data_IF_641666968878
#
_entry.id   IF_641666968878
#
_cell.length_a   1.000
_cell.length_b   1.000
_cell.length_c   1.000
_cell.angle_alpha   90.00
_cell.angle_beta   90.00
_cell.angle_gamma   90.00
#
_symmetry.space_group_name_H-M   'P 1'
#
loop_
_entity.id
_entity.type
_entity.pdbx_description
1 polymer ?
#
# COMPACT_ATOMS: atom_id res chain seq x y z
N UNK A 1 4.18 -14.29 2.54
CA UNK A 1 3.92 -12.57 2.05
C UNK A 1 2.36 -12.18 1.48
N UNK A 2 1.47 -12.86 0.80
CA UNK A 2 0.63 -12.21 0.42
C UNK A 2 -0.55 -11.59 1.92
N UNK A 3 -0.77 -12.61 3.14
CA UNK A 3 -1.85 -12.16 3.80
C UNK A 3 -0.92 -11.14 4.49
N UNK A 4 0.42 -11.19 4.78
CA UNK A 4 1.46 -10.91 5.63
C UNK A 4 1.65 -9.10 5.58
N UNK A 5 1.65 -9.02 3.48
CA UNK A 5 1.25 -7.56 3.23
C UNK A 5 0.04 -7.18 3.44
N UNK A 6 -1.61 -7.65 3.15
CA UNK A 6 -2.37 -7.26 3.54
C UNK A 6 -2.44 -6.79 5.30
N UNK A 7 -2.34 -6.81 5.95
CA UNK A 7 -2.56 -6.86 7.23
C UNK A 7 -1.76 -5.80 7.60
N UNK A 8 -0.30 -5.69 6.75
CA UNK A 8 0.88 -4.39 7.24
C UNK A 8 0.03 -3.21 6.47
N UNK A 9 -0.25 -3.14 5.21
CA UNK A 9 -0.69 -2.28 4.57
C UNK A 9 -2.36 -1.92 5.26
N UNK A 10 -3.24 -2.70 5.90
CA UNK A 10 -3.92 -2.28 6.23
C UNK A 10 -3.99 -1.70 7.91
N UNK A 11 -2.94 -1.89 8.62
CA UNK A 11 -2.11 -1.21 9.53
C UNK A 11 -1.46 0.16 9.30
N UNK A 12 -1.24 0.59 8.18
CA UNK A 12 -0.73 1.61 7.48
C UNK A 12 -2.17 2.78 6.95
N UNK A 13 -2.88 1.96 6.82
CA UNK A 13 -4.13 2.66 6.44
C UNK A 13 -5.13 2.86 7.57
N UNK A 14 -5.10 2.35 8.66
CA UNK A 14 -5.98 2.71 9.47
C UNK A 14 -5.10 4.05 10.37
N UNK A 15 -4.07 3.67 10.75
CA UNK A 15 -2.92 5.33 11.36
C UNK A 15 -2.76 6.40 9.97
N UNK A 16 -3.09 6.27 9.08
CA UNK A 16 -2.93 7.00 8.10
C UNK A 16 -4.57 7.89 8.10
N UNK A 17 -5.51 7.46 7.67
CA UNK A 17 -7.20 7.69 7.86
C UNK A 17 -7.75 9.04 8.59
N UNK A 18 -7.18 8.86 10.27
CA UNK A 18 -7.10 10.20 11.37
C UNK A 18 -6.35 11.54 10.35
N UNK A 19 -4.98 11.28 9.84
CA UNK A 19 -3.62 11.85 9.28
C UNK A 19 -4.43 12.71 8.26
N UNK A 20 -5.42 11.92 7.14
CA UNK A 20 -6.05 12.52 6.15
C UNK A 20 -7.09 13.40 7.01
N UNK A 21 -7.03 13.29 7.89
CA UNK A 21 -8.92 14.29 8.56
C UNK A 21 -10.40 13.19 8.23
N UNK A 22 -10.26 12.22 8.05
CA UNK A 22 -11.29 11.21 7.72
C UNK A 22 -11.62 10.71 8.71
N UNK A 23 -12.99 10.44 8.86
CA UNK A 23 -13.67 9.88 10.12
C UNK A 23 -13.45 8.20 10.40
N UNK A 24 -14.35 7.63 11.51
CA UNK A 24 -13.96 6.86 11.47
C UNK A 24 -14.00 5.33 10.49
N UNK A 25 -16.04 5.86 10.04
CA UNK A 25 -16.65 5.17 8.78
C UNK A 25 -15.35 4.89 7.78
N UNK A 26 -15.07 5.80 6.91
CA UNK A 26 -14.22 6.34 6.30
C UNK A 26 -12.60 5.42 5.91
N UNK A 27 -12.04 5.67 7.29
CA UNK A 27 -11.22 5.01 7.36
C UNK A 27 -10.85 3.17 7.72
N UNK A 28 -12.16 2.90 8.59
CA UNK A 28 -12.61 1.41 8.10
C UNK A 28 -13.43 0.64 7.15
N UNK A 29 -13.93 1.69 5.96
CA UNK A 29 -13.83 0.97 4.96
C UNK A 29 -12.12 0.96 3.50
N UNK A 30 -11.19 1.89 4.08
CA UNK A 30 -10.00 2.04 3.43
C UNK A 30 -9.42 1.07 4.20
N UNK A 31 -9.13 0.39 5.38
CA UNK A 31 -8.80 -0.61 6.19
C UNK A 31 -9.45 -2.12 5.64
N UNK A 32 -11.24 -2.05 5.20
CA UNK A 32 -11.77 -3.47 4.56
C UNK A 32 -10.92 -3.20 3.05
N UNK A 33 -10.72 -2.35 2.25
CA UNK A 33 -10.31 -2.30 1.06
C UNK A 33 -8.88 -2.25 1.13
N UNK A 34 -7.82 -2.45 2.27
CA UNK A 34 -6.60 -2.89 2.26
C UNK A 34 -6.72 -4.65 2.31
N UNK A 35 -7.66 -4.99 3.24
CA UNK A 35 -7.07 -6.42 3.70
C UNK A 35 -7.69 -7.36 2.39
N UNK A 36 -8.63 -7.04 1.77
CA UNK A 36 -9.33 -7.20 0.13
C UNK A 36 -8.62 -7.05 -0.80
N UNK A 37 -7.86 -6.51 -1.13
CA UNK A 37 -7.30 -5.95 -2.66
C UNK A 37 -7.42 -7.03 -2.99
N UNK A 38 -6.33 -7.82 -2.83
CA UNK A 38 -5.42 -8.77 -3.17
C UNK A 38 -6.21 -10.19 -3.00
N UNK A 39 -7.95 -10.52 -2.75
CA UNK A 39 -7.82 -11.76 -2.51
C UNK A 39 -8.21 -12.54 -3.75
N UNK A 40 -8.17 -12.07 -5.03
CA UNK A 40 -8.44 -13.07 -6.02
C UNK A 40 -6.72 -13.59 -6.52
N UNK A 41 -5.54 -12.82 -5.89
CA UNK A 41 -4.42 -13.84 -5.90
C UNK A 41 -3.49 -13.93 -4.87
N UNK A 42 -4.33 -14.15 -4.16
CA UNK A 42 -4.04 -14.35 -2.25
C UNK A 42 -3.22 -15.79 -2.60
N UNK A 43 -3.28 -17.07 -3.10
CA UNK A 43 -3.16 -18.27 -3.29
C UNK A 43 -1.56 -18.19 -4.26
N UNK A 44 -1.65 -16.98 -4.88
CA UNK A 44 -0.36 -17.08 -6.35
C UNK A 44 0.67 -16.05 -5.89
N UNK A 45 0.20 -15.52 -5.30
CA UNK A 45 0.69 -13.97 -4.92
C UNK A 45 2.58 -14.08 -3.84
N UNK A 46 2.18 -14.94 -3.12
CA UNK A 46 3.62 -15.54 -2.35
C UNK A 46 4.71 -16.04 -3.39
N UNK A 47 3.61 -17.25 -4.26
CA UNK A 47 4.57 -17.73 -5.67
C UNK A 47 5.22 -17.05 -6.61
N UNK A 48 4.79 -15.49 -6.81
CA UNK A 48 5.07 -14.74 -7.84
C UNK A 48 6.14 -13.54 -7.44
N UNK A 49 5.92 -13.66 -5.60
CA UNK A 49 6.96 -12.55 -5.06
C UNK A 49 8.32 -13.60 -4.68
N UNK A 50 8.36 -14.70 -5.34
CA UNK A 50 9.24 -15.81 -4.70
C UNK A 50 10.11 -16.28 -6.51
N UNK A 51 9.52 -16.12 -7.10
CA UNK A 51 10.85 -15.79 -8.72
C UNK A 51 10.54 -14.64 -9.49
N UNK A 52 11.51 -15.05 -10.13
CA UNK A 52 12.42 -13.42 -9.85
C UNK A 52 12.03 -12.68 -11.97
N UNK A 53 11.54 -13.47 -12.53
CA UNK A 53 10.82 -12.96 -13.60
C UNK A 53 9.34 -13.69 -14.10
N UNK A 54 8.50 -12.92 -13.92
CA UNK A 54 7.10 -13.38 -14.31
C UNK A 54 7.08 -13.51 -15.65
N UNK A 55 6.02 -14.62 -16.20
CA UNK A 55 6.01 -15.21 -17.23
C UNK A 55 4.75 -14.11 -17.58
N UNK A 56 4.35 -13.77 -18.99
CA UNK A 56 3.50 -12.63 -19.37
C UNK A 56 2.15 -13.50 -19.00
N UNK A 57 1.56 -14.26 -18.94
CA UNK A 57 0.28 -14.65 -17.98
C UNK A 57 0.23 -14.97 -16.66
N UNK A 58 1.16 -14.08 -16.33
CA UNK A 58 1.32 -14.23 -14.57
C UNK A 58 1.15 -12.49 -14.16
N UNK A 59 1.93 -12.06 -15.33
CA UNK A 59 1.28 -10.81 -15.67
C UNK A 59 0.30 -9.72 -15.69
N UNK A 60 -0.10 -11.06 -16.97
CA UNK A 60 -1.80 -10.19 -17.25
C UNK A 60 -2.54 -10.91 -15.52
N UNK A 61 -2.59 -11.61 -14.93
CA UNK A 61 -3.23 -12.31 -13.81
C UNK A 61 -2.84 -10.90 -12.41
N UNK A 62 -1.42 -10.51 -12.70
CA UNK A 62 -1.54 -9.30 -11.75
C UNK A 62 -2.10 -7.95 -12.03
N UNK A 63 -2.25 -7.63 -13.58
CA UNK A 63 -3.48 -6.83 -14.22
C UNK A 63 -5.16 -7.03 -13.72
N UNK A 64 -5.50 -8.18 -13.90
CA UNK A 64 -7.00 -8.55 -13.68
C UNK A 64 -7.24 -8.39 -12.45
N UNK A 65 -6.56 -8.32 -11.38
CA UNK A 65 -6.72 -8.94 -9.71
C UNK A 65 -7.50 -7.69 -9.02
N UNK A 66 -7.67 -6.41 -9.42
CA UNK A 66 -8.42 -5.44 -8.89
C UNK A 66 -10.06 -5.67 -9.27
N UNK A 67 -9.52 -5.65 -10.54
CA UNK A 67 -11.37 -6.00 -10.88
C UNK A 67 -11.56 -7.65 -10.97
N UNK A 68 -10.98 -8.36 -10.84
CA UNK A 68 -11.33 -10.12 -9.87
C UNK A 68 -11.61 -9.71 -8.55
N UNK A 69 -10.85 -8.80 -8.10
CA UNK A 69 -11.23 -8.84 -6.74
C UNK A 69 -12.96 -7.94 -5.92
N UNK A 70 -12.95 -7.37 -6.85
CA UNK A 70 -14.41 -6.70 -6.60
C UNK A 70 -15.26 -7.15 -7.10
N UNK A 71 -15.01 -8.09 -7.60
CA UNK A 71 -15.88 -8.61 -8.58
C UNK A 71 -16.38 -10.06 -7.09
N UNK A 72 -15.53 -10.52 -6.76
CA UNK A 72 -15.10 -11.52 -5.51
C UNK A 72 -16.03 -11.08 -4.74
N UNK A 73 -15.89 -10.40 -4.30
CA UNK A 73 -16.61 -8.89 -2.82
C UNK A 73 -18.04 -8.83 -3.05
N UNK A 74 -18.22 -8.58 -4.19
CA UNK A 74 -20.04 -8.19 -4.78
C UNK A 74 -20.44 -9.48 -4.67
N UNK A 75 -19.90 -10.69 -5.48
CA UNK A 75 -20.32 -11.74 -5.51
C UNK A 75 -20.83 -12.78 -3.83
N UNK A 76 -19.39 -11.88 -2.92
CA UNK A 76 -20.10 -12.56 -1.27
C UNK A 76 -20.68 -11.79 -0.74
N UNK A 77 -21.31 -10.75 -1.51
CA UNK A 77 -22.41 -9.66 -0.56
C UNK A 77 -21.80 -8.13 -0.49
N UNK A 78 -20.73 -8.06 -0.31
CA UNK A 78 -20.16 -6.81 -0.23
C UNK A 78 -21.15 -5.92 -1.24
N UNK A 79 -21.67 -4.49 -0.40
CA UNK A 79 -22.32 -3.72 -1.15
C UNK A 79 -21.97 -2.15 -0.63
N UNK A 80 -20.66 -1.96 -0.23
CA UNK A 80 -19.97 -0.81 -0.17
C UNK A 80 -19.23 -0.35 -1.48
N UNK A 81 -19.91 0.72 -2.01
CA UNK A 81 -19.61 1.15 -3.06
C UNK A 81 -18.23 1.46 -2.97
N UNK A 82 -18.01 2.39 -1.92
CA UNK A 82 -16.34 3.26 -1.64
C UNK A 82 -15.08 2.27 -1.59
N UNK A 83 -15.84 0.43 -0.84
CA UNK A 83 -14.77 -0.64 -0.90
C UNK A 83 -14.98 -0.61 -1.98
N UNK A 84 -15.55 -1.35 -2.74
CA UNK A 84 -15.49 -1.91 -3.78
C UNK A 84 -14.77 -0.65 -5.21
N UNK A 85 -14.80 0.22 -5.29
CA UNK A 85 -14.03 1.11 -6.14
C UNK A 85 -12.57 0.92 -5.14
N UNK A 86 -11.99 0.86 -4.39
CA UNK A 86 -11.04 1.37 -3.50
C UNK A 86 -10.66 0.15 -4.30
N UNK A 87 -10.79 -0.97 -4.39
CA UNK A 87 -10.29 -2.56 -4.51
C UNK A 87 -10.27 -2.66 -5.94
N UNK A 88 -10.75 -2.30 -6.71
CA UNK A 88 -11.22 -2.25 -8.48
C UNK A 88 -9.74 -1.00 -8.64
N UNK A 89 -9.29 -0.02 -8.13
CA UNK A 89 -8.60 0.84 -8.60
C UNK A 89 -7.53 1.40 -8.13
N UNK A 90 -7.11 0.38 -7.21
CA UNK A 90 -5.81 0.27 -6.41
C UNK A 90 -4.38 0.37 -7.31
N UNK A 91 -4.25 0.05 -7.93
CA UNK A 91 -3.63 0.35 -8.89
C UNK A 91 -3.73 1.28 -10.26
N UNK A 92 -4.51 1.91 -10.48
CA UNK A 92 -4.55 2.83 -10.96
C UNK A 92 -3.76 4.38 -11.05
N UNK A 93 -3.98 4.87 -11.83
CA UNK A 93 -2.72 6.59 -11.10
C UNK A 93 -3.43 7.34 -12.33
N UNK A 94 -3.84 8.50 -11.52
CA UNK A 94 -4.23 10.13 -12.36
C UNK A 94 -3.33 10.09 -13.52
N UNK A 95 -4.39 10.44 -14.25
CA UNK A 95 -3.54 10.79 -15.98
C UNK A 95 -3.55 9.27 -16.79
N UNK A 96 -4.15 7.96 -16.40
CA UNK A 96 -4.15 7.38 -17.28
C UNK A 96 -3.46 6.14 -17.78
N UNK A 97 -1.90 6.54 -16.79
CA UNK A 97 -1.16 5.36 -16.73
C UNK A 97 -0.89 4.64 -15.95
N UNK A 98 -2.06 4.17 -15.13
CA UNK A 98 -2.59 2.77 -13.65
C UNK A 98 -3.35 1.53 -15.08
N UNK A 99 -3.44 0.77 -13.56
CA UNK A 99 -4.03 -0.38 -14.09
C UNK A 99 -5.34 -0.96 -13.61
N UNK A 100 -6.38 -1.76 -13.81
CA UNK A 100 -6.29 -2.14 -15.04
C UNK A 100 -7.14 -1.62 -16.32
N UNK A 101 -7.80 0.02 -16.36
CA UNK A 101 -8.73 0.70 -16.71
C UNK A 101 -7.90 1.74 -17.37
N UNK A 102 -6.62 1.94 -16.76
CA UNK A 102 -6.25 3.32 -17.55
C UNK A 102 -7.27 4.56 -16.85
N UNK A 103 -7.77 4.67 -15.68
CA UNK A 103 -8.71 6.12 -15.47
C UNK A 103 -7.57 7.26 -15.50
N UNK A 104 -8.65 8.32 -16.30
CA UNK A 104 -7.91 9.91 -15.59
C UNK A 104 -7.82 10.05 -14.56
N UNK A 105 -9.40 9.92 -13.67
CA UNK A 105 -9.42 10.25 -12.66
C UNK A 105 -9.73 8.91 -11.84
N UNK A 106 -8.78 8.78 -10.49
CA UNK A 106 -9.22 8.02 -9.56
C UNK A 106 -9.77 8.03 -8.41
N UNK A 107 -10.34 7.42 -7.65
CA UNK A 107 -11.12 7.59 -6.34
C UNK A 107 -10.01 7.94 -5.43
N UNK A 108 -10.62 8.74 -4.49
CA UNK A 108 -8.99 9.32 -3.69
C UNK A 108 -9.18 8.35 -2.50
N UNK A 109 -9.79 7.39 -2.16
CA UNK A 109 -9.79 6.25 -1.22
C UNK A 109 -9.00 5.16 -1.59
N UNK A 110 -8.68 4.77 -3.05
CA UNK A 110 -8.05 3.70 -4.14
C UNK A 110 -6.80 4.85 -4.13
N UNK A 111 -6.68 6.09 -4.25
CA UNK A 111 -5.46 6.26 -4.39
C UNK A 111 -4.50 6.44 -2.68
N UNK A 112 -5.04 6.72 -1.97
CA UNK A 112 -5.15 6.41 -0.32
C UNK A 112 -4.29 5.22 -0.32
N UNK A 113 -5.19 3.90 -0.47
CA UNK A 113 -4.98 2.57 -0.86
C UNK A 113 -3.43 1.85 -1.53
N UNK A 114 -3.83 2.53 -2.82
CA UNK A 114 -2.52 2.70 -3.72
C UNK A 114 -1.25 3.03 -3.40
N UNK A 115 -0.88 4.21 -1.76
CA UNK A 115 0.40 4.71 -1.47
C UNK A 115 0.55 4.19 -0.48
N UNK A 116 -0.58 3.48 0.39
CA UNK A 116 -0.03 2.69 1.63
C UNK A 116 0.63 1.21 0.86
N UNK A 117 0.00 0.77 -0.09
CA UNK A 117 0.50 -0.81 -0.94
C UNK A 117 2.25 -0.48 -1.33
N UNK A 118 1.87 0.66 -2.52
CA UNK A 118 3.73 0.80 -2.96
C UNK A 118 4.33 1.05 -1.73
N UNK A 119 4.16 2.06 -0.91
CA UNK A 119 4.99 2.29 0.41
C UNK A 119 5.29 0.54 1.25
N UNK A 120 4.33 -0.45 1.42
CA UNK A 120 4.61 -1.34 2.30
C UNK A 120 5.30 -2.52 1.33
N UNK A 121 5.02 -2.44 0.00
CA UNK A 121 5.97 -3.26 -1.35
C UNK A 121 7.02 -2.59 -1.43
N UNK A 122 7.57 -1.57 -1.28
CA UNK A 122 8.75 -0.91 -1.27
C UNK A 122 9.28 -1.28 0.33
N UNK A 123 9.53 -1.42 1.34
CA UNK A 123 10.05 -1.98 2.37
C UNK A 123 10.21 -3.19 3.02
N UNK A 124 8.77 -4.34 2.11
CA UNK A 124 8.77 -5.61 2.51
C UNK A 124 9.69 -6.47 1.57
N UNK A 125 11.08 -7.15 2.07
CA UNK A 125 11.92 -8.07 1.23
C UNK A 125 10.94 -8.81 -0.11
N UNK A 126 11.59 -9.23 -1.19
CA UNK A 126 11.24 -9.63 -1.98
C UNK A 126 12.62 -11.06 -2.34
N UNK A 127 12.60 -11.78 -3.13
CA UNK A 127 13.11 -13.18 -3.78
C UNK A 127 14.94 -12.05 -4.16
N UNK A 128 14.09 -11.30 -5.61
CA UNK A 128 15.17 -10.48 -6.03
C UNK A 128 15.52 -8.97 -5.61
N UNK A 129 14.70 -8.70 -4.70
CA UNK A 129 14.76 -7.11 -4.45
C UNK A 129 14.72 -7.06 -3.04
N UNK A 130 15.86 -6.81 -2.14
CA UNK A 130 16.08 -6.20 -0.63
C UNK A 130 15.58 -5.02 -0.58
N UNK A 131 14.54 -5.62 0.72
CA UNK A 131 13.63 -4.39 1.16
C UNK A 131 14.40 -2.99 1.01
N UNK A 132 14.07 -1.90 0.80
CA UNK A 132 14.65 -0.49 0.79
C UNK A 132 14.33 0.12 2.36
N UNK A 133 15.60 1.19 2.06
CA UNK A 133 15.09 1.58 4.20
C UNK A 133 13.72 2.27 3.76
N UNK A 134 13.59 2.90 5.41
CA UNK A 134 12.19 3.67 5.05
C UNK A 134 12.23 4.74 4.75
N UNK A 135 12.98 5.51 5.03
CA UNK A 135 14.06 6.67 4.43
C UNK A 135 13.76 6.48 2.44
N UNK A 136 14.28 5.57 2.00
CA UNK A 136 14.38 5.49 0.62
C UNK A 136 12.93 5.20 -0.21
N UNK A 137 12.13 4.26 0.56
CA UNK A 137 10.86 3.91 0.31
C UNK A 137 9.65 5.36 0.20
N UNK A 138 9.83 6.24 1.63
CA UNK A 138 9.13 7.36 1.66
C UNK A 138 9.42 7.82 0.04
N UNK A 139 10.70 8.79 0.17
CA UNK A 139 11.30 9.55 -0.57
C UNK A 139 11.23 8.97 -1.96
N UNK A 140 10.95 8.04 -2.59
CA UNK A 140 10.05 7.18 -3.78
C UNK A 140 8.69 7.77 -4.04
N UNK A 141 8.00 7.10 -2.88
CA UNK A 141 6.41 7.39 -3.03
C UNK A 141 5.88 8.41 -2.53
N UNK A 142 6.89 9.63 -1.96
CA UNK A 142 6.60 10.97 -2.12
C UNK A 142 6.76 11.96 -3.55
N UNK A 143 7.79 11.54 -4.46
CA UNK A 143 7.95 11.92 -5.46
C UNK A 143 7.13 11.32 -6.48
N UNK A 144 6.49 9.89 -6.24
CA UNK A 144 5.69 9.54 -7.40
C UNK A 144 4.33 9.75 -7.06
N UNK A 145 4.09 10.28 -5.17
CA UNK A 145 2.60 10.52 -5.28
C UNK A 145 2.41 12.42 -5.66
N UNK A 146 3.36 12.60 -6.47
CA UNK A 146 3.08 14.04 -7.25
C UNK A 146 1.80 15.19 -6.41
N UNK A 147 2.80 14.90 -4.80
CA UNK A 147 1.82 15.63 -4.10
C UNK A 147 0.32 15.47 -3.29
N UNK A 148 0.29 14.25 -3.69
CA UNK A 148 -1.10 13.35 -3.23
C UNK A 148 -0.83 13.25 -1.38
N UNK A 149 -1.89 13.99 -0.23
CA UNK A 149 -1.84 13.85 1.04
C UNK A 149 -1.55 12.73 1.47
N UNK A 150 -1.91 11.79 0.75
CA UNK A 150 -1.76 10.22 1.53
C UNK A 150 -0.32 9.87 1.97
N UNK A 151 1.05 10.09 0.95
CA UNK A 151 2.01 9.81 1.08
C UNK A 151 2.40 10.99 2.34
N UNK A 152 2.43 12.05 2.41
CA UNK A 152 2.53 12.91 3.57
C UNK A 152 1.91 12.52 5.03
N UNK A 153 0.83 11.73 4.64
CA UNK A 153 0.29 11.20 6.04
C UNK A 153 0.92 9.96 6.61
N UNK A 154 1.10 9.28 5.70
CA UNK A 154 2.27 7.97 5.82
C UNK A 154 3.49 8.57 6.25
N UNK A 155 4.32 9.46 5.75
CA UNK A 155 5.20 9.63 6.25
C UNK A 155 5.63 10.05 7.60
N UNK A 156 4.52 11.12 7.72
CA UNK A 156 3.88 11.77 8.83
C UNK A 156 4.03 10.22 10.42
N UNK A 157 3.50 9.65 10.11
CA UNK A 157 2.51 8.57 10.98
C UNK A 157 3.81 7.45 10.88
N UNK A 158 4.54 7.12 9.71
CA UNK A 158 5.43 6.20 10.21
C UNK A 158 6.95 6.60 10.30
N UNK A 159 7.41 7.97 10.12
CA UNK A 159 8.59 8.56 10.48
C UNK A 159 9.74 8.13 9.65
N UNK A 160 10.63 8.97 9.77
CA UNK A 160 11.65 8.46 8.86
C UNK A 160 12.56 7.67 9.41
N UNK A 161 12.82 7.71 10.90
CA UNK A 161 13.17 6.49 11.61
C UNK A 161 12.29 6.02 11.94
N UNK A 162 11.52 5.07 12.30
CA UNK A 162 10.69 4.57 13.15
C UNK A 162 11.36 3.28 14.19
N UNK A 163 10.82 3.11 15.70
CA UNK A 163 11.00 2.31 16.24
C UNK A 163 11.63 0.97 15.63
N UNK A 164 13.08 0.53 16.24
CA UNK A 164 13.31 -0.25 15.92
C UNK A 164 14.41 -0.45 14.90
N UNK A 165 14.31 0.91 14.62
CA UNK A 165 15.58 1.24 13.64
C UNK A 165 17.03 1.39 14.08
N UNK A 166 18.06 0.95 13.27
CA UNK A 166 19.29 1.71 13.87
C UNK A 166 19.82 2.39 13.38
N UNK A 167 19.85 3.89 13.98
CA UNK A 167 20.60 4.91 13.58
C UNK A 167 22.18 4.97 13.86
N UNK A 168 23.02 5.58 13.43
CA UNK A 168 24.16 6.22 13.45
C UNK A 168 23.99 7.77 13.75
N UNK A 169 23.89 8.12 15.50
CA UNK A 169 24.29 9.34 15.67
C UNK A 169 25.11 10.02 14.90
N UNK A 170 25.44 11.49 15.65
CA UNK A 170 25.99 12.73 15.18
C UNK A 170 27.60 12.16 15.47
N UNK A 171 27.75 11.93 17.00
CA UNK A 171 28.69 11.14 17.96
C UNK A 171 29.11 10.36 16.94
N UNK A 172 29.31 9.50 15.86
CA UNK A 172 29.79 8.24 15.36
C UNK A 172 29.07 7.29 15.73
N UNK A 173 28.34 6.75 17.01
CA UNK A 173 28.00 5.66 17.78
C UNK A 173 26.77 4.88 17.14
N UNK A 174 26.16 3.79 17.16
CA UNK A 174 24.99 3.32 17.02
C UNK A 174 23.82 3.36 18.08
N UNK A 175 22.53 3.51 17.70
CA UNK A 175 22.09 3.61 18.70
C UNK A 175 20.64 2.84 17.83
N UNK A 176 19.73 2.62 18.83
CA UNK A 176 17.79 1.64 17.94
C UNK A 176 17.19 2.85 18.69
N UNK A 177 16.41 3.41 17.54
CA UNK A 177 15.01 4.18 18.01
C UNK A 177 14.25 3.75 19.02
N UNK A 178 13.85 3.82 20.32
CA UNK A 178 13.21 3.62 20.90
C UNK A 178 11.96 3.67 21.27
N UNK A 179 11.59 4.88 20.41
CA UNK A 179 10.48 5.91 20.13
C UNK A 179 10.42 7.26 19.71
N UNK A 180 9.59 7.62 18.71
CA UNK A 180 9.24 8.72 17.97
C UNK A 180 9.16 10.21 18.88
N UNK A 181 10.08 11.18 18.92
CA UNK A 181 9.40 12.63 19.98
C UNK A 181 7.99 12.83 19.17
N UNK A 182 7.01 13.74 20.26
CA UNK A 182 6.05 14.37 19.67
C UNK A 182 6.09 15.30 18.98
N UNK A 183 5.61 15.08 17.43
CA UNK A 183 5.60 15.97 16.95
C UNK A 183 4.34 16.92 16.94
#
# INVERSE_FOLDING_TARGET
YGLTHALHTALVCMLMGPRLGWDASRTRTLVKAALTMNVAITDVQGRFAAVGHLTERQRDQIRAHPQEAAQALRVGGVDDEVWLRAVEQHHERAGGSGYPMGLQEVDETAMALRMADVFMAKISPRVERAALSVQDAARQMYAEAQGHPSAAAIIKEYGIYPPGNVVKLASGELAVVIRRGAT
#
